data_IF_337744799119
#
_entry.id   IF_337744799119
#
_cell.length_a   1.000
_cell.length_b   1.000
_cell.length_c   1.000
_cell.angle_alpha   90.00
_cell.angle_beta   90.00
_cell.angle_gamma   90.00
#
_symmetry.space_group_name_H-M   'P 1'
#
loop_
_entity.id
_entity.type
_entity.pdbx_description
1 polymer ?
#
# COMPACT_ATOMS: atom_id res chain seq x y z
N UNK A 1 -22.07 16.76 -8.45
CA UNK A 1 -21.88 15.79 -8.44
C UNK A 1 -19.89 16.28 -8.50
N UNK A 2 -19.15 14.90 -7.31
CA UNK A 2 -17.92 15.05 -7.36
C UNK A 2 -17.05 14.68 -8.72
N UNK A 3 -16.14 14.77 -8.77
CA UNK A 3 -15.29 14.42 -10.32
C UNK A 3 -14.82 12.87 -10.32
N UNK A 4 -14.64 12.35 -9.34
CA UNK A 4 -14.40 11.30 -8.66
C UNK A 4 -15.23 10.15 -8.73
N UNK A 5 -15.63 9.40 -9.69
CA UNK A 5 -16.01 7.88 -10.00
C UNK A 5 -15.40 6.60 -9.14
N UNK A 6 -14.06 6.83 -8.82
CA UNK A 6 -13.27 5.63 -8.21
C UNK A 6 -12.35 6.24 -6.87
N UNK A 7 -12.35 4.95 -5.84
CA UNK A 7 -11.54 5.51 -5.00
C UNK A 7 -10.39 4.17 -5.01
N UNK A 8 -9.49 3.78 -4.41
CA UNK A 8 -8.35 3.28 -4.50
C UNK A 8 -7.70 3.28 -3.22
N UNK A 9 -8.69 1.57 -1.98
CA UNK A 9 -7.97 1.99 -0.62
C UNK A 9 -6.83 1.00 -0.75
N UNK A 10 -5.76 1.47 0.52
CA UNK A 10 -4.72 0.68 0.64
C UNK A 10 -4.57 1.10 2.22
N UNK A 11 -4.11 -0.33 2.69
CA UNK A 11 -4.22 -0.84 3.85
C UNK A 11 -3.05 -1.61 4.34
N UNK A 12 -1.40 -1.00 4.50
CA UNK A 12 -0.74 -1.92 4.85
C UNK A 12 -0.58 -2.49 6.49
N UNK A 13 -0.16 -4.17 6.66
CA UNK A 13 0.17 -4.49 7.65
C UNK A 13 1.97 -4.25 7.80
N UNK A 14 2.13 -3.74 9.10
CA UNK A 14 3.80 -4.17 9.24
C UNK A 14 4.07 -4.83 10.35
N UNK A 15 5.32 -5.06 10.95
CA UNK A 15 6.10 -5.32 11.60
C UNK A 15 5.93 -4.55 13.09
N UNK A 16 5.15 -4.81 14.07
CA UNK A 16 5.64 -4.26 15.40
C UNK A 16 5.56 -5.39 16.54
N UNK A 17 5.75 -4.84 17.49
CA UNK A 17 6.23 -5.37 19.14
C UNK A 17 5.20 -4.41 20.14
N UNK A 18 4.73 -5.05 20.85
CA UNK A 18 3.93 -5.20 22.18
C UNK A 18 5.31 -3.85 23.15
N UNK A 19 4.41 -2.65 23.37
CA UNK A 19 5.01 -1.34 24.09
C UNK A 19 6.21 -0.64 23.37
N UNK A 20 6.14 -1.02 21.67
CA UNK A 20 7.12 -0.55 21.12
C UNK A 20 6.88 1.21 20.84
N UNK A 21 7.76 2.02 21.36
CA UNK A 21 8.01 3.52 21.49
C UNK A 21 7.38 4.02 20.31
N UNK A 22 6.37 4.97 20.06
CA UNK A 22 6.34 5.48 18.68
C UNK A 22 7.20 6.27 17.85
N UNK A 23 8.20 6.57 18.16
CA UNK A 23 9.89 7.05 17.27
C UNK A 23 10.19 5.47 16.58
N UNK A 24 9.97 4.43 17.47
CA UNK A 24 10.28 3.10 16.43
C UNK A 24 9.08 2.53 15.76
N UNK A 25 7.75 3.06 15.15
CA UNK A 25 6.97 2.95 14.53
C UNK A 25 7.85 2.96 13.39
N UNK A 26 8.17 3.58 12.53
CA UNK A 26 8.99 4.33 11.69
C UNK A 26 10.08 3.33 10.84
N UNK A 27 10.69 2.15 12.24
CA UNK A 27 11.38 0.45 11.37
C UNK A 27 10.57 -0.40 11.47
N UNK A 28 9.21 -0.31 11.32
CA UNK A 28 8.31 -1.14 10.88
C UNK A 28 8.43 -1.35 9.20
N UNK A 29 8.58 -2.83 9.20
CA UNK A 29 8.48 -3.36 7.82
C UNK A 29 7.20 -3.74 7.37
N UNK A 30 6.89 -3.43 5.99
CA UNK A 30 5.75 -3.62 5.33
C UNK A 30 5.55 -5.69 5.49
N UNK A 31 4.73 -5.83 5.81
CA UNK A 31 4.31 -7.53 5.70
C UNK A 31 2.86 -7.71 4.94
N UNK A 32 2.61 -7.44 4.70
CA UNK A 32 1.21 -7.06 3.96
C UNK A 32 0.65 -5.71 3.09
N UNK A 33 0.80 -5.88 2.02
CA UNK A 33 -0.02 -5.36 0.56
C UNK A 33 -1.32 -5.34 0.69
N UNK A 34 -2.26 -5.08 0.87
CA UNK A 34 -3.36 -5.27 0.26
C UNK A 34 -4.11 -4.06 -0.10
N UNK A 35 -4.84 -3.50 -1.48
CA UNK A 35 -5.53 -2.60 -2.14
C UNK A 35 -6.46 -2.81 -2.76
N UNK A 36 -7.68 -2.32 -2.70
CA UNK A 36 -9.04 -2.82 -3.39
C UNK A 36 -9.67 -1.05 -4.10
N UNK A 37 -9.89 -1.51 -5.62
CA UNK A 37 -10.45 -0.06 -6.22
C UNK A 37 -11.79 -0.57 -6.10
N UNK A 38 -13.01 0.61 -5.63
CA UNK A 38 -14.04 0.85 -5.28
C UNK A 38 -14.75 1.77 -6.33
N UNK A 39 -16.25 1.39 -6.71
CA UNK A 39 -16.73 2.28 -7.38
C UNK A 39 -17.59 2.86 -6.96
N UNK A 40 -17.25 4.40 -6.75
CA UNK A 40 -17.98 5.27 -6.00
C UNK A 40 -19.40 5.46 -6.04
N UNK A 41 -20.34 4.71 -7.19
CA UNK A 41 -21.19 4.98 -7.70
C UNK A 41 -22.23 3.96 -7.14
N UNK A 42 -21.44 2.64 -7.24
CA UNK A 42 -22.06 1.36 -6.72
C UNK A 42 -22.08 0.61 -5.33
N UNK A 43 -20.83 1.48 -4.81
CA UNK A 43 -20.25 0.95 -3.46
C UNK A 43 -19.57 0.10 -3.56
N UNK A 44 -19.21 -0.97 -4.95
CA UNK A 44 -18.48 -1.83 -4.97
C UNK A 44 -17.10 -2.20 -5.24
N UNK A 45 -16.64 -3.16 -4.66
CA UNK A 45 -15.08 -3.53 -4.94
C UNK A 45 -14.97 -4.09 -6.49
N UNK A 46 -14.68 -3.40 -7.27
CA UNK A 46 -14.46 -3.96 -8.31
C UNK A 46 -13.05 -4.59 -9.24
N UNK A 47 -11.82 -4.37 -8.57
CA UNK A 47 -10.68 -4.82 -8.26
C UNK A 47 -10.16 -5.06 -7.30
N UNK A 48 -9.05 -6.04 -7.22
CA UNK A 48 -8.19 -6.14 -5.84
C UNK A 48 -6.77 -6.77 -6.25
N UNK A 49 -6.04 -6.43 -5.35
CA UNK A 49 -4.77 -6.71 -5.42
C UNK A 49 -4.19 -7.09 -3.58
N UNK A 50 -3.31 -7.90 -3.70
CA UNK A 50 -3.06 -8.45 -2.63
C UNK A 50 -1.31 -9.35 -2.62
N UNK A 51 -0.54 -8.94 -1.63
CA UNK A 51 0.42 -8.99 -1.59
C UNK A 51 1.28 -9.44 0.03
N UNK A 52 2.15 -10.69 -0.10
CA UNK A 52 2.57 -10.79 1.10
C UNK A 52 3.98 -10.31 1.22
N UNK A 53 4.58 -9.68 2.13
CA UNK A 53 6.02 -9.01 1.93
C UNK A 53 6.63 -9.61 3.02
N UNK A 54 8.34 -10.24 2.61
CA UNK A 54 9.03 -10.71 3.82
C UNK A 54 10.23 -10.02 3.94
N UNK A 55 9.89 -9.28 5.05
CA UNK A 55 10.56 -8.60 6.20
C UNK A 55 11.87 -8.75 6.20
N UNK A 56 13.01 -8.02 6.03
CA UNK A 56 14.14 -8.24 5.64
C UNK A 56 15.01 -7.61 6.70
N UNK A 57 15.38 -6.50 7.39
CA UNK A 57 15.72 -5.82 8.50
C UNK A 57 15.10 -6.58 10.19
N UNK A 58 14.13 -7.07 10.26
CA UNK A 58 13.71 -8.02 11.31
C UNK A 58 12.51 -8.66 11.01
N UNK A 59 13.39 -9.91 10.06
CA UNK A 59 12.37 -11.54 9.64
C UNK A 59 11.60 -11.81 10.17
N UNK A 60 11.88 -11.74 12.21
CA UNK A 60 10.98 -12.89 12.84
C UNK A 60 10.03 -11.93 13.74
N UNK A 61 8.74 -12.03 12.90
CA UNK A 61 7.33 -11.74 13.69
C UNK A 61 7.48 -11.70 15.13
N UNK A 62 7.04 -10.42 15.86
CA UNK A 62 6.56 -10.72 17.32
C UNK A 62 5.31 -11.37 17.49
N UNK A 63 5.13 -11.97 18.77
CA UNK A 63 3.61 -13.00 19.09
C UNK A 63 3.04 -11.78 18.94
N UNK A 64 3.15 -10.12 19.23
CA UNK A 64 1.99 -9.44 19.52
C UNK A 64 1.54 -9.06 17.87
N UNK A 65 2.69 -9.22 16.81
CA UNK A 65 2.33 -8.96 15.96
C UNK A 65 1.50 -9.82 14.60
N UNK A 66 1.65 -11.23 15.36
CA UNK A 66 0.69 -12.55 14.80
C UNK A 66 -0.41 -12.51 15.48
N UNK A 67 -0.43 -11.84 16.50
CA UNK A 67 -1.91 -11.66 17.17
C UNK A 67 -2.93 -10.75 17.09
N UNK A 68 -2.23 -9.67 16.28
CA UNK A 68 -3.01 -8.25 16.26
C UNK A 68 -3.16 -8.42 14.68
N UNK A 69 -2.36 -9.21 13.65
CA UNK A 69 -2.29 -9.41 12.52
C UNK A 69 -3.35 -10.29 11.75
N UNK A 70 -2.92 -11.31 12.80
CA UNK A 70 -3.23 -12.70 12.03
C UNK A 70 -2.11 -13.41 11.50
N UNK A 71 -1.18 -12.36 10.70
CA UNK A 71 -0.36 -13.21 9.98
C UNK A 71 1.08 -13.95 10.78
N UNK A 72 0.89 -14.88 10.15
CA UNK A 72 1.71 -16.23 10.24
C UNK A 72 3.04 -16.02 10.15
N UNK A 73 4.00 -16.37 10.58
CA UNK A 73 6.20 -16.50 10.24
C UNK A 73 6.19 -16.90 9.04
N UNK A 74 5.41 -18.34 8.53
CA UNK A 74 5.77 -18.55 7.79
C UNK A 74 4.80 -18.23 6.54
N UNK A 75 3.93 -17.41 6.21
CA UNK A 75 3.23 -16.63 5.72
C UNK A 75 4.09 -15.24 4.98
N UNK A 76 5.27 -14.54 5.62
CA UNK A 76 5.65 -13.45 5.13
C UNK A 76 7.43 -13.93 4.96
N UNK A 77 7.60 -15.27 5.61
CA UNK A 77 8.93 -16.17 4.79
C UNK A 77 8.14 -16.45 3.41
N UNK A 78 6.98 -16.43 2.75
CA UNK A 78 6.33 -16.84 1.66
C UNK A 78 6.67 -15.70 0.49
N UNK A 79 6.32 -14.73 1.73
CA UNK A 79 6.51 -13.63 1.23
C UNK A 79 7.32 -13.02 0.08
N UNK A 80 6.81 -11.97 -0.45
CA UNK A 80 7.71 -11.23 -1.94
C UNK A 80 8.31 -10.36 -1.49
N UNK A 81 9.80 -10.02 -1.48
CA UNK A 81 10.61 -8.28 -1.05
C UNK A 81 9.86 -7.09 -1.52
N UNK A 82 9.71 -6.46 -0.75
CA UNK A 82 9.23 -5.17 -1.25
C UNK A 82 9.10 -4.44 -2.54
N UNK A 83 10.14 -4.23 -3.13
CA UNK A 83 10.05 -3.51 -4.18
C UNK A 83 9.67 -4.55 -5.47
N UNK A 84 9.40 -6.20 -5.58
CA UNK A 84 8.75 -6.67 -6.07
C UNK A 84 7.12 -6.65 -5.63
N UNK A 85 7.00 -6.79 -4.62
CA UNK A 85 5.27 -5.96 -4.28
C UNK A 85 5.13 -4.94 -4.87
N UNK A 86 5.73 -4.07 -4.87
CA UNK A 86 5.46 -2.35 -5.38
C UNK A 86 5.34 -2.70 -7.18
N UNK A 87 6.72 -3.38 -7.67
CA UNK A 87 6.28 -3.63 -9.19
C UNK A 87 5.01 -4.06 -9.70
N UNK A 88 4.54 -5.17 -8.72
CA UNK A 88 3.36 -6.00 -9.14
C UNK A 88 2.45 -5.03 -8.72
N UNK A 89 2.65 -3.96 -7.92
CA UNK A 89 1.20 -3.03 -7.34
C UNK A 89 1.22 -1.70 -8.77
N UNK A 90 2.29 -1.40 -9.38
CA UNK A 90 1.87 -0.47 -10.27
C UNK A 90 1.73 -0.93 -11.22
N UNK A 91 1.84 -2.43 -11.66
CA UNK A 91 1.71 -3.21 -12.99
C UNK A 91 0.18 -3.39 -12.71
N UNK A 92 -0.84 -3.65 -11.89
CA UNK A 92 -2.04 -3.98 -11.55
C UNK A 92 -2.67 -2.30 -11.26
N UNK A 93 -1.95 -1.68 -11.05
CA UNK A 93 -2.79 -0.23 -10.98
C UNK A 93 -2.93 0.29 -12.50
N UNK A 94 -2.08 -0.03 -13.33
CA UNK A 94 -1.79 0.96 -14.41
C UNK A 94 -2.94 0.00 -15.71
N UNK A 95 -3.18 -1.31 -15.54
CA UNK A 95 -4.15 -2.47 -15.95
C UNK A 95 -5.46 -1.84 -15.66
N UNK A 96 -5.90 -1.44 -14.56
CA UNK A 96 -6.92 -0.97 -13.83
C UNK A 96 -7.35 0.18 -14.14
N UNK A 97 -6.63 1.28 -14.34
CA UNK A 97 -6.91 2.61 -14.49
C UNK A 97 -6.67 2.21 -15.73
N UNK A 98 -5.73 1.73 -16.88
CA UNK A 98 -6.76 1.84 -18.22
C UNK A 98 -7.61 1.03 -18.71
N UNK A 99 -7.85 0.59 -18.06
CA UNK A 99 -9.27 -0.78 -18.28
C UNK A 99 -10.32 0.11 -18.11
N UNK A 100 -10.63 1.12 -17.76
CA UNK A 100 -11.58 1.83 -16.49
C UNK A 100 -11.85 3.47 -17.07
N UNK A 101 -10.63 3.73 -17.91
CA UNK A 101 -10.33 5.25 -18.23
C UNK A 101 -10.42 6.27 -17.30
N UNK A 102 -9.59 5.68 -15.94
CA UNK A 102 -9.28 6.48 -14.71
C UNK A 102 -8.30 7.21 -14.64
N UNK A 103 -8.02 8.58 -14.33
CA UNK A 103 -7.13 9.33 -14.26
C UNK A 103 -6.72 9.66 -12.57
N UNK A 104 -6.09 9.40 -12.35
CA UNK A 104 -5.34 9.98 -10.65
C UNK A 104 -5.28 11.48 -10.84
N UNK A 105 -4.73 12.24 -9.70
CA UNK A 105 -4.32 13.69 -9.47
C UNK A 105 -2.93 14.06 -10.88
N UNK A 106 -2.75 14.80 -11.29
CA UNK A 106 -1.78 15.57 -11.75
C UNK A 106 -1.45 14.66 -12.76
N UNK A 107 -2.05 13.52 -13.22
CA UNK A 107 -1.46 12.68 -14.32
C UNK A 107 -1.83 13.07 -15.87
N UNK A 108 -2.84 14.31 -15.51
CA UNK A 108 -3.38 14.87 -16.94
C UNK A 108 -3.20 16.12 -16.75
N UNK A 109 -3.07 17.01 -17.82
CA UNK A 109 -2.66 18.62 -18.37
C UNK A 109 -4.13 18.97 -18.31
N UNK A 110 -4.92 18.13 -18.88
CA UNK A 110 -6.33 18.44 -19.14
C UNK A 110 -7.29 18.49 -18.21
N UNK A 111 -7.29 16.95 -17.05
CA UNK A 111 -8.14 16.75 -16.01
C UNK A 111 -6.75 16.83 -14.94
N UNK A 112 -6.50 17.84 -14.09
CA UNK A 112 -5.45 17.72 -12.98
C UNK A 112 -5.66 17.06 -11.77
N UNK A 113 -7.47 17.33 -11.44
CA UNK A 113 -7.66 16.88 -10.63
C UNK A 113 -7.87 15.17 -11.06
N UNK A 114 -8.30 14.70 -11.97
CA UNK A 114 -8.76 13.10 -12.37
C UNK A 114 -9.56 12.68 -11.94
N UNK A 115 -10.54 11.51 -11.70
CA UNK A 115 -11.56 10.86 -11.72
C UNK A 115 -11.33 9.52 -10.61
N UNK A 116 -9.94 9.36 -10.20
CA UNK A 116 -9.63 7.86 -9.24
C UNK A 116 -8.55 8.83 -8.37
N UNK A 117 -8.82 8.41 -6.71
CA UNK A 117 -7.71 8.93 -5.83
C UNK A 117 -7.18 8.02 -4.81
N UNK A 118 -6.54 7.69 -4.66
CA UNK A 118 -6.07 7.13 -3.14
C UNK A 118 -6.52 7.27 -1.56
N UNK A 119 -6.91 6.43 -0.92
CA UNK A 119 -7.56 6.70 -0.01
C UNK A 119 -6.76 5.60 1.12
N UNK A 120 -6.59 6.13 2.13
CA UNK A 120 -5.95 5.69 3.12
C UNK A 120 -6.28 5.61 4.77
N UNK A 121 -5.86 5.35 6.16
CA UNK A 121 -6.39 5.09 7.16
C UNK A 121 -5.07 5.94 8.03
N UNK A 122 -5.44 7.45 7.68
CA UNK A 122 -4.73 8.51 8.47
C UNK A 122 -3.42 8.33 7.04
N UNK A 123 -2.17 9.21 7.84
CA UNK A 123 -0.86 9.36 6.62
C UNK A 123 -0.08 8.23 7.00
N UNK A 124 -0.34 7.17 7.62
CA UNK A 124 0.65 6.28 8.07
C UNK A 124 1.03 5.34 7.35
N UNK A 125 0.51 4.49 6.07
CA UNK A 125 0.78 3.98 5.11
C UNK A 125 1.83 4.63 4.48
N UNK A 126 1.17 5.63 3.23
CA UNK A 126 2.25 6.13 2.29
C UNK A 126 3.35 7.16 3.18
N UNK A 127 2.23 8.08 3.73
CA UNK A 127 3.81 9.24 4.70
C UNK A 127 4.68 8.93 5.88
N UNK A 128 4.41 7.58 6.01
CA UNK A 128 5.48 7.13 6.90
C UNK A 128 5.22 5.54 6.97
N UNK A 129 5.33 4.51 6.85
CA UNK A 129 5.90 3.17 7.08
C UNK A 129 6.67 3.06 5.44
N UNK A 130 5.46 3.09 4.51
CA UNK A 130 6.25 3.11 2.84
C UNK A 130 7.27 3.91 2.40
N UNK A 131 7.22 5.33 2.74
CA UNK A 131 8.38 6.34 2.74
C UNK A 131 8.97 5.98 3.76
N UNK A 132 9.42 5.30 4.79
CA UNK A 132 10.23 5.61 5.31
C UNK A 132 11.34 3.87 5.48
N UNK A 133 10.24 2.76 5.08
CA UNK A 133 10.98 1.82 4.35
C UNK A 133 11.58 1.90 3.49
N UNK A 134 11.20 2.28 2.19
CA UNK A 134 11.71 2.81 0.94
C UNK A 134 12.81 3.20 1.36
N UNK A 135 13.63 4.58 1.98
CA UNK A 135 14.30 5.33 2.47
C UNK A 135 15.11 4.61 2.79
N UNK A 136 15.12 3.84 3.71
CA UNK A 136 16.29 2.57 4.57
C UNK A 136 16.74 1.17 3.54
N UNK A 137 15.72 1.01 3.01
CA UNK A 137 15.90 -0.03 1.56
C UNK A 137 16.64 0.42 0.68
N UNK A 138 16.28 1.43 0.65
CA UNK A 138 16.98 2.50 -0.91
C UNK A 138 16.16 2.12 -2.30
N UNK A 139 14.90 2.03 -2.07
CA UNK A 139 14.02 1.49 -2.60
C UNK A 139 13.96 2.56 -3.71
N UNK A 140 13.59 2.92 -4.84
CA UNK A 140 13.07 4.70 -5.58
C UNK A 140 11.78 4.97 -5.24
N UNK A 141 11.51 5.77 -4.78
CA UNK A 141 10.23 6.21 -4.55
C UNK A 141 9.72 6.96 -5.89
N UNK A 142 9.62 6.57 -6.95
CA UNK A 142 9.24 7.01 -8.00
C UNK A 142 7.64 5.80 -7.84
N UNK A 143 6.82 6.15 -7.14
CA UNK A 143 5.73 5.86 -6.93
C UNK A 143 4.79 6.56 -7.78
N UNK A 144 3.06 6.51 -8.28
CA UNK A 144 2.59 7.16 -9.17
C UNK A 144 1.54 8.37 -7.82
N UNK A 145 1.73 7.89 -6.21
CA UNK A 145 0.97 8.59 -5.47
C UNK A 145 1.92 10.00 -4.90
N UNK A 146 3.02 9.88 -5.39
CA UNK A 146 3.80 10.77 -5.19
C UNK A 146 3.92 12.05 -6.27
N UNK A 147 2.98 12.13 -6.79
CA UNK A 147 2.54 12.73 -7.64
C UNK A 147 1.98 14.34 -7.66
#
# INVERSE_FOLDING_TARGET
MHPFTYAISVDFEATCWENQPAQQFRLSEIIEFPAILVNLKTGMVEAEFHKYVMPVEKPQLSEYCTSLTGIQQKTVEAGVPLQTALNSFIEWLKKELSARNLVLPKMSMTNPQGNCFFVTWTNWDFGICLAKECARKNIPSTMPWNM
#
